data_IF_687599602073
#
_entry.id   IF_687599602073
#
_cell.length_a   1.000
_cell.length_b   1.000
_cell.length_c   1.000
_cell.angle_alpha   90.00
_cell.angle_beta   90.00
_cell.angle_gamma   90.00
#
_symmetry.space_group_name_H-M   'P 1'
#
loop_
_entity.id
_entity.type
_entity.pdbx_description
1 polymer ?
#
# COMPACT_ATOMS: atom_id res chain seq x y z
N UNK A 1 39.01 -10.61 29.39
CA UNK A 1 37.53 -11.82 28.95
C UNK A 1 38.07 -11.59 27.23
N UNK A 2 38.65 -12.63 26.41
CA UNK A 2 38.33 -12.25 25.31
C UNK A 2 37.31 -11.78 24.86
N UNK A 3 37.56 -10.55 23.60
CA UNK A 3 36.22 -9.87 23.13
C UNK A 3 35.93 -10.50 21.47
N UNK A 4 35.31 -11.47 21.51
CA UNK A 4 34.56 -12.32 20.50
C UNK A 4 33.93 -11.29 19.72
N UNK A 5 34.29 -10.58 18.95
CA UNK A 5 33.37 -9.45 18.27
C UNK A 5 32.50 -10.22 17.59
N UNK A 6 31.02 -9.66 17.06
CA UNK A 6 29.64 -10.59 16.71
C UNK A 6 29.96 -10.73 15.22
N UNK A 7 29.39 -11.69 14.73
CA UNK A 7 29.61 -12.15 13.30
C UNK A 7 28.98 -11.11 12.22
N UNK A 8 29.86 -10.41 11.61
CA UNK A 8 28.53 -9.62 10.98
C UNK A 8 28.12 -9.73 10.00
N UNK A 9 28.15 -11.03 9.27
CA UNK A 9 26.62 -12.01 8.54
C UNK A 9 25.85 -11.74 9.51
N UNK A 10 25.56 -11.78 10.82
CA UNK A 10 24.31 -11.31 11.49
C UNK A 10 23.50 -10.23 11.22
N UNK A 11 24.23 -9.39 10.69
CA UNK A 11 23.81 -8.09 10.69
C UNK A 11 23.37 -7.96 8.77
N UNK A 12 23.86 -8.73 7.87
CA UNK A 12 22.99 -9.42 6.60
C UNK A 12 22.02 -10.09 6.65
N UNK A 13 22.21 -11.02 7.61
CA UNK A 13 20.68 -12.13 8.03
C UNK A 13 19.90 -11.09 8.27
N UNK A 14 19.96 -10.41 9.15
CA UNK A 14 18.93 -9.63 10.22
C UNK A 14 18.21 -8.62 8.74
N UNK A 15 19.05 -8.22 8.17
CA UNK A 15 18.40 -7.04 7.55
C UNK A 15 17.83 -8.17 6.56
N UNK A 16 18.29 -8.79 5.56
CA UNK A 16 17.60 -9.61 4.60
C UNK A 16 16.34 -10.57 5.06
N UNK A 17 15.80 -10.61 6.66
CA UNK A 17 14.67 -11.03 7.04
C UNK A 17 14.34 -9.81 6.54
N UNK A 18 14.46 -8.69 7.73
CA UNK A 18 13.70 -7.86 8.03
C UNK A 18 13.21 -6.97 6.40
N UNK A 19 13.87 -7.08 5.18
CA UNK A 19 13.52 -6.23 3.90
C UNK A 19 12.59 -7.62 3.28
N UNK A 20 12.47 -8.96 3.63
CA UNK A 20 12.19 -9.89 3.37
C UNK A 20 10.53 -10.03 3.65
N UNK A 21 10.38 -9.96 5.08
CA UNK A 21 9.07 -9.90 5.50
C UNK A 21 8.64 -8.67 5.13
N UNK A 22 9.14 -7.80 5.26
CA UNK A 22 8.47 -5.95 4.46
C UNK A 22 7.43 -6.68 3.25
N UNK A 23 8.75 -6.70 2.19
CA UNK A 23 8.51 -7.04 0.66
C UNK A 23 6.99 -8.17 0.72
N UNK A 24 7.11 -9.36 1.62
CA UNK A 24 5.88 -10.33 1.81
C UNK A 24 4.51 -9.98 2.14
N UNK A 25 4.56 -8.85 3.03
CA UNK A 25 3.65 -8.19 3.40
C UNK A 25 3.07 -7.47 2.22
N UNK A 26 3.85 -6.48 2.17
CA UNK A 26 3.37 -5.59 1.33
C UNK A 26 2.82 -5.83 -0.50
N UNK A 27 3.24 -7.39 -1.43
CA UNK A 27 2.82 -7.66 -1.88
C UNK A 27 1.50 -8.31 -1.54
N UNK A 28 1.44 -9.53 -0.39
CA UNK A 28 0.09 -9.61 0.00
C UNK A 28 -1.18 -8.53 0.67
N UNK A 29 -0.63 -7.61 0.72
CA UNK A 29 -1.70 -6.34 0.68
C UNK A 29 -1.87 -5.93 -0.91
N UNK A 30 -1.06 -5.30 -1.58
CA UNK A 30 -1.86 -5.11 -2.88
C UNK A 30 -2.43 -6.13 -3.68
N UNK A 31 -2.13 -7.54 -3.20
CA UNK A 31 -3.26 -8.67 -4.03
C UNK A 31 -4.34 -8.79 -3.47
N UNK A 32 -4.27 -8.60 -2.09
CA UNK A 32 -5.49 -8.31 -1.10
C UNK A 32 -6.87 -7.47 -1.30
N UNK A 33 -6.37 -6.34 -1.16
CA UNK A 33 -6.52 -4.79 -0.95
C UNK A 33 -6.16 -3.92 -2.22
N UNK A 34 -5.99 -4.06 -3.43
CA UNK A 34 -5.33 -3.16 -4.04
C UNK A 34 -5.94 -1.90 -4.20
N UNK A 35 -5.20 -1.08 -3.31
CA UNK A 35 -5.50 0.84 -3.32
C UNK A 35 -6.46 0.88 -4.44
N UNK A 36 -6.39 0.35 -5.85
CA UNK A 36 -6.99 1.57 -7.08
C UNK A 36 -8.48 0.33 -7.06
N UNK A 37 -8.91 -0.41 -6.50
CA UNK A 37 -9.87 -1.12 -5.99
C UNK A 37 -10.79 0.16 -4.65
N UNK A 38 -10.07 0.20 -3.71
CA UNK A 38 -11.15 1.02 -2.67
C UNK A 38 -11.33 2.01 -3.64
N UNK A 39 -13.00 2.50 -3.18
CA UNK A 39 -13.74 3.32 -3.63
C UNK A 39 -12.93 4.91 -3.76
N UNK A 40 -11.98 5.31 -4.55
CA UNK A 40 -11.67 6.90 -3.79
C UNK A 40 -12.31 7.78 -4.18
N UNK A 41 -13.41 7.78 -4.54
CA UNK A 41 -14.31 8.89 -4.78
C UNK A 41 -15.21 9.57 -3.79
N UNK A 42 -15.63 8.42 -2.91
CA UNK A 42 -16.49 9.08 -1.99
C UNK A 42 -15.95 9.94 -0.78
N UNK A 43 -14.79 9.68 -0.75
CA UNK A 43 -14.25 10.70 0.84
C UNK A 43 -13.43 11.60 0.42
N UNK A 44 -13.29 12.23 -0.82
CA UNK A 44 -12.42 13.16 -1.48
C UNK A 44 -13.82 14.71 -0.65
N UNK A 45 -13.63 15.81 -0.49
CA UNK A 45 -14.44 16.81 -0.21
C UNK A 45 -14.39 17.42 -1.74
N UNK A 46 -13.24 17.49 -2.63
CA UNK A 46 -13.18 18.35 -3.78
C UNK A 46 -13.84 17.63 -4.89
N UNK A 47 -14.26 16.28 -4.79
CA UNK A 47 -14.89 15.46 -6.12
C UNK A 47 -16.71 15.87 -6.10
N UNK A 48 -17.26 16.44 -6.50
CA UNK A 48 -18.96 16.78 -6.58
C UNK A 48 -19.24 15.45 -6.76
N UNK A 49 -20.33 14.96 -6.16
CA UNK A 49 -21.24 13.82 -5.90
C UNK A 49 -21.91 13.94 -7.59
N UNK A 50 -22.02 12.39 -8.60
CA UNK A 50 -22.06 12.27 -9.32
C UNK A 50 -24.07 12.43 -9.26
N UNK A 51 -24.56 13.04 -9.83
CA UNK A 51 -25.94 13.11 -9.75
C UNK A 51 -26.37 12.31 -10.98
N UNK A 52 -27.19 11.46 -11.28
CA UNK A 52 -27.35 10.97 -12.46
C UNK A 52 -28.54 11.23 -13.32
N UNK A 53 -28.69 12.46 -12.92
CA UNK A 53 -29.83 13.20 -13.44
C UNK A 53 -29.89 14.25 -14.56
N UNK A 54 -28.68 14.46 -14.97
CA UNK A 54 -28.62 15.89 -15.55
C UNK A 54 -28.03 15.64 -17.11
N UNK A 55 -27.71 14.56 -17.82
CA UNK A 55 -27.53 14.18 -18.93
C UNK A 55 -28.97 14.21 -19.78
N UNK A 56 -29.93 13.79 -19.26
CA UNK A 56 -31.01 13.98 -20.18
C UNK A 56 -31.86 15.70 -20.04
N UNK A 57 -31.08 16.91 -19.38
CA UNK A 57 -31.36 18.47 -19.89
C UNK A 57 -30.70 18.89 -20.50
N UNK A 58 -29.95 18.37 -21.41
CA UNK A 58 -28.24 19.21 -22.26
C UNK A 58 -28.84 18.82 -23.45
N UNK A 59 -30.03 18.13 -24.08
CA UNK A 59 -30.17 17.88 -25.42
C UNK A 59 -31.88 17.73 -25.94
N UNK A 60 -32.14 19.49 -24.66
CA UNK A 60 -33.69 19.55 -25.00
C UNK A 60 -33.72 20.78 -25.59
#
# INVERSE_FOLDING_TARGET
MPNKAPNPLLFVGLSLASFGAFYLVARHRATTYPASAQPRQHDNPLVPPRHHGDNDKASK
#
